data_IF_988799176131
#
_entry.id   IF_988799176131
#
_cell.length_a   1.000
_cell.length_b   1.000
_cell.length_c   1.000
_cell.angle_alpha   90.00
_cell.angle_beta   90.00
_cell.angle_gamma   90.00
#
_symmetry.space_group_name_H-M   'P 1'
#
loop_
_entity.id
_entity.type
_entity.pdbx_description
1 polymer ?
#
# COMPACT_ATOMS: atom_id res chain seq x y z
N UNK A 1 1.75 -5.50 -12.62
CA UNK A 1 1.61 -4.14 -12.84
C UNK A 1 0.43 -3.73 -11.78
N UNK A 2 0.65 -2.87 -10.26
CA UNK A 2 0.22 -2.56 -9.52
C UNK A 2 -0.74 -0.98 -10.00
N UNK A 3 -2.18 -0.99 -9.87
CA UNK A 3 -2.79 0.07 -9.54
C UNK A 3 -3.65 0.14 -8.38
N UNK A 4 -3.34 1.66 -7.73
CA UNK A 4 -4.32 2.17 -6.77
C UNK A 4 -5.56 3.02 -7.32
N UNK A 5 -6.50 3.45 -7.11
CA UNK A 5 -7.18 4.37 -7.66
C UNK A 5 -7.13 5.60 -6.19
N UNK A 6 -7.79 6.73 -6.38
CA UNK A 6 -7.53 7.81 -6.36
C UNK A 6 -8.05 7.66 -4.56
N UNK A 7 -9.50 7.11 -4.43
CA UNK A 7 -10.09 7.37 -3.60
C UNK A 7 -9.89 5.79 -2.72
N UNK A 8 -8.95 4.81 -2.76
CA UNK A 8 -8.72 4.18 -2.77
C UNK A 8 -7.30 5.00 -1.40
N UNK A 9 -6.05 5.77 -1.89
CA UNK A 9 -5.44 6.47 -1.35
C UNK A 9 -6.20 7.80 -0.30
N UNK A 10 -6.79 8.21 -0.49
CA UNK A 10 -8.11 8.66 0.08
C UNK A 10 -8.35 7.96 1.45
N UNK A 11 -9.13 6.83 1.13
CA UNK A 11 -9.08 6.15 2.33
C UNK A 11 -8.24 5.46 3.51
N UNK A 12 -6.99 5.07 2.33
CA UNK A 12 -6.00 4.21 2.96
C UNK A 12 -5.21 5.47 4.12
N UNK A 13 -5.10 6.99 3.40
CA UNK A 13 -4.93 7.90 4.42
C UNK A 13 -5.74 8.20 5.87
N UNK A 14 -7.06 8.05 5.28
CA UNK A 14 -7.92 8.00 6.47
C UNK A 14 -8.09 6.93 7.59
N UNK A 15 -7.23 6.10 7.11
CA UNK A 15 -6.83 4.75 7.89
C UNK A 15 -5.47 4.54 8.76
N UNK A 16 -4.45 5.64 8.29
CA UNK A 16 -3.43 6.06 8.71
C UNK A 16 -2.96 6.43 9.75
N UNK A 17 -2.60 6.02 10.77
CA UNK A 17 -2.25 6.43 12.04
C UNK A 17 -1.04 7.28 12.09
N UNK A 18 -0.07 6.34 11.76
CA UNK A 18 1.33 7.32 11.37
C UNK A 18 1.47 7.67 10.35
N UNK A 19 2.22 8.90 10.00
CA UNK A 19 2.31 9.85 8.66
C UNK A 19 3.76 9.17 7.64
N UNK A 20 4.72 8.66 9.12
CA UNK A 20 5.58 7.73 7.75
C UNK A 20 5.45 6.58 7.92
N UNK A 21 4.35 5.23 8.12
CA UNK A 21 4.09 4.72 7.15
C UNK A 21 3.47 4.64 5.94
N UNK A 22 3.74 3.07 5.04
CA UNK A 22 2.99 2.89 3.91
C UNK A 22 1.89 1.54 3.61
N UNK A 23 1.36 2.19 3.10
CA UNK A 23 -0.13 0.49 2.31
C UNK A 23 0.92 -0.61 1.72
N UNK A 24 1.36 -1.50 3.00
CA UNK A 24 1.79 -2.86 2.55
C UNK A 24 1.27 -3.60 1.72
N UNK A 25 1.21 -4.52 0.69
CA UNK A 25 0.78 -5.72 0.22
C UNK A 25 1.57 -6.62 -0.60
N UNK A 26 0.52 -8.06 0.86
CA UNK A 26 1.29 -8.75 0.39
C UNK A 26 0.86 -9.60 -0.03
N UNK A 27 1.02 -10.91 -0.63
CA UNK A 27 0.46 -12.41 -1.03
C UNK A 27 0.83 -13.59 -0.08
N UNK A 28 -0.45 -14.23 0.58
CA UNK A 28 -0.36 -15.03 1.65
C UNK A 28 -1.28 -16.01 1.11
N UNK A 29 -0.64 -17.61 1.57
CA UNK A 29 -1.84 -18.63 1.24
C UNK A 29 -2.47 -18.84 2.22
N UNK A 30 -4.03 -18.84 1.17
CA UNK A 30 -5.23 -19.10 1.41
C UNK A 30 -5.79 -20.42 1.76
N UNK A 31 -4.74 -21.49 2.19
CA UNK A 31 -5.28 -23.03 1.91
C UNK A 31 -5.47 -23.19 0.84
N UNK A 32 -7.07 -24.23 0.77
CA UNK A 32 -7.87 -24.50 -0.72
C UNK A 32 -8.74 -23.72 -1.08
N UNK A 33 -8.57 -22.33 -0.73
CA UNK A 33 -9.01 -21.28 -1.37
C UNK A 33 -7.85 -20.45 -2.21
N UNK A 34 -6.86 -21.03 -2.11
CA UNK A 34 -5.83 -20.13 -3.60
C UNK A 34 -5.07 -19.17 -2.27
N UNK A 35 -5.19 -17.92 -2.97
CA UNK A 35 -4.10 -16.84 -2.62
C UNK A 35 -4.86 -15.39 -2.16
N UNK A 36 -4.77 -14.90 -1.23
CA UNK A 36 -5.23 -13.51 -0.44
C UNK A 36 -4.33 -12.46 -0.80
N UNK A 37 -4.62 -11.26 -0.60
CA UNK A 37 -3.82 -10.16 -0.32
C UNK A 37 -3.90 -9.65 1.07
N UNK A 38 -3.05 -9.14 1.73
CA UNK A 38 -3.54 -8.62 3.24
C UNK A 38 -2.40 -7.58 2.97
N UNK A 39 -3.39 -6.40 3.50
CA UNK A 39 -3.23 -4.91 3.35
C UNK A 39 -2.86 -4.30 4.93
N UNK A 40 -1.91 -3.96 4.92
CA UNK A 40 -1.82 -3.63 6.50
C UNK A 40 -0.24 -2.21 6.28
N UNK A 41 -0.75 -1.19 7.56
CA UNK A 41 0.30 -0.15 7.40
C UNK A 41 1.77 -0.83 7.88
N UNK A 42 2.51 -0.26 7.21
CA UNK A 42 4.08 -0.79 7.51
C UNK A 42 5.38 0.72 7.61
N UNK A 43 6.34 -0.18 8.07
CA UNK A 43 7.35 0.71 7.75
C UNK A 43 8.06 0.26 6.38
N UNK A 44 8.45 0.75 5.67
CA UNK A 44 9.46 0.00 4.28
C UNK A 44 11.22 0.04 4.80
N UNK A 45 12.03 -1.34 4.31
CA UNK A 45 13.09 -0.85 4.40
C UNK A 45 14.20 -1.28 3.10
N UNK A 46 14.91 -1.39 3.24
CA UNK A 46 15.97 -1.30 1.81
C UNK A 46 15.86 -2.54 0.85
N UNK A 47 14.69 -3.54 1.23
CA UNK A 47 14.88 -4.75 0.79
C UNK A 47 13.14 -4.91 0.01
N UNK A 48 12.44 -4.03 0.25
CA UNK A 48 10.97 -3.68 0.11
C UNK A 48 10.43 -2.91 -1.27
N UNK A 49 10.31 -3.56 -2.10
CA UNK A 49 10.12 -2.63 -3.47
C UNK A 49 8.34 -1.51 -3.36
N UNK A 50 9.01 -0.26 -3.55
CA UNK A 50 8.44 0.72 -3.01
C UNK A 50 7.67 1.41 -4.27
N UNK A 51 6.01 1.66 -4.12
CA UNK A 51 5.37 2.45 -5.44
C UNK A 51 5.68 3.64 -4.89
N UNK A 52 5.87 4.73 -5.82
CA UNK A 52 5.56 6.13 -5.05
C UNK A 52 4.51 6.69 -6.09
N UNK A 53 2.88 6.87 -5.55
CA UNK A 53 1.87 7.36 -5.91
C UNK A 53 2.05 8.74 -5.88
N UNK A 54 1.91 9.08 -6.77
CA UNK A 54 1.69 10.92 -6.85
C UNK A 54 0.56 11.13 -7.56
N UNK A 55 -0.76 11.59 -6.65
CA UNK A 55 -1.88 12.53 -7.73
C UNK A 55 -1.31 13.81 -8.31
N UNK A 56 -2.05 13.94 -9.38
CA UNK A 56 -1.48 14.70 -10.22
C UNK A 56 -2.47 16.11 -9.88
N UNK A 57 -2.75 16.38 -8.97
CA UNK A 57 -3.47 17.38 -8.27
C UNK A 57 -2.71 17.71 -6.94
N UNK A 58 -1.73 17.56 -6.94
CA UNK A 58 -0.92 17.95 -6.38
C UNK A 58 -0.92 17.45 -4.43
N UNK A 59 -1.24 16.40 -4.35
CA UNK A 59 -1.74 15.53 -3.83
C UNK A 59 -0.44 15.00 -2.97
N UNK A 60 -0.59 14.68 -1.63
CA UNK A 60 1.04 14.43 -0.44
C UNK A 60 1.17 12.86 -1.14
N UNK A 61 2.42 12.53 -1.60
CA UNK A 61 3.11 11.28 -1.98
C UNK A 61 2.94 10.30 -0.97
N UNK A 62 2.05 9.21 -1.60
CA UNK A 62 1.64 8.07 -1.17
C UNK A 62 2.30 6.99 -1.38
N UNK A 63 2.85 6.25 -0.71
CA UNK A 63 3.86 4.93 -1.26
C UNK A 63 3.02 3.42 -0.20
N UNK A 64 3.33 2.47 -1.79
CA UNK A 64 3.36 1.41 -1.57
C UNK A 64 4.35 0.04 -1.13
N UNK A 65 3.90 -0.19 -0.34
CA UNK A 65 4.92 -1.12 -0.13
C UNK A 65 4.91 -2.46 -0.69
N UNK A 66 5.58 -3.42 -1.63
CA UNK A 66 5.06 -4.93 -2.20
C UNK A 66 6.23 -5.68 -2.03
N UNK A 67 5.40 -7.04 -0.96
CA UNK A 67 6.45 -7.93 -0.89
C UNK A 67 5.94 -9.38 -1.83
#
# INVERSE_FOLDING_TARGET
MLAITPEAIHKAKQLQEEDDTGLRVKVQGGGCSGLEYVLSFDYYDDKDIVLWCKNDEGGEDFHLICD
#
